data_IF_836827081496
#
_entry.id   IF_836827081496
#
_cell.length_a   1.000
_cell.length_b   1.000
_cell.length_c   1.000
_cell.angle_alpha   90.00
_cell.angle_beta   90.00
_cell.angle_gamma   90.00
#
_symmetry.space_group_name_H-M   'P 1'
#
loop_
_entity.id
_entity.type
_entity.pdbx_description
1 polymer ?
#
# COMPACT_ATOMS: atom_id res chain seq x y z
N UNK A 1 7.25 1.42 11.92
CA UNK A 1 8.27 0.12 10.51
C UNK A 1 7.35 -0.38 9.24
N UNK A 2 8.05 -0.56 7.95
CA UNK A 2 7.19 -0.79 6.93
C UNK A 2 7.84 -2.06 6.55
N UNK A 3 7.01 -3.12 5.29
CA UNK A 3 7.38 -3.97 4.80
C UNK A 3 6.61 -4.28 3.76
N UNK A 4 7.17 -4.57 2.57
CA UNK A 4 6.15 -5.62 1.54
C UNK A 4 5.52 -6.69 1.94
N UNK A 5 4.62 -6.69 1.50
CA UNK A 5 3.98 -8.26 1.19
C UNK A 5 3.67 -8.47 -0.72
N UNK A 6 3.93 -10.04 -0.58
CA UNK A 6 3.12 -10.41 -2.01
C UNK A 6 1.81 -10.64 -1.83
N UNK A 7 0.49 -10.32 -2.53
CA UNK A 7 -0.68 -10.80 -2.70
C UNK A 7 -1.25 -12.20 -3.42
N UNK A 8 -1.97 -13.26 -3.25
CA UNK A 8 -1.76 -14.26 -4.06
C UNK A 8 -2.63 -13.30 -5.06
N UNK A 9 -2.32 -14.13 -6.62
CA UNK A 9 -2.36 -13.76 -7.84
C UNK A 9 -2.81 -14.59 -8.66
N UNK A 10 -3.82 -15.15 -9.57
CA UNK A 10 -4.17 -16.15 -10.43
C UNK A 10 -4.49 -15.07 -11.79
N UNK A 11 -3.42 -15.72 -12.65
CA UNK A 11 -3.04 -15.48 -14.08
C UNK A 11 -4.10 -16.65 -15.21
N UNK A 12 -4.96 -16.29 -16.18
CA UNK A 12 -5.29 -16.82 -17.29
C UNK A 12 -5.36 -16.11 -18.63
N UNK A 13 -6.01 -16.97 -19.45
CA UNK A 13 -6.54 -15.82 -20.45
C UNK A 13 -6.93 -14.22 -20.37
N UNK A 14 -7.52 -14.21 -19.39
CA UNK A 14 -8.96 -13.22 -19.21
C UNK A 14 -7.42 -11.94 -18.47
N UNK A 15 -6.81 -12.35 -18.12
CA UNK A 15 -6.19 -11.36 -17.26
C UNK A 15 -5.39 -11.81 -15.78
N UNK A 16 -5.39 -10.84 -14.74
CA UNK A 16 -4.95 -10.93 -13.71
C UNK A 16 -6.00 -10.99 -12.39
N UNK A 17 -6.38 -11.83 -11.54
CA UNK A 17 -6.80 -11.49 -10.16
C UNK A 17 -6.21 -11.78 -8.95
N UNK A 18 -6.21 -10.35 -8.62
CA UNK A 18 -5.40 -10.57 -7.26
C UNK A 18 -6.07 -10.31 -5.73
N UNK A 19 -5.83 -11.02 -4.81
CA UNK A 19 -7.19 -11.22 -3.73
C UNK A 19 -6.55 -10.61 -2.59
N UNK A 20 -7.35 -9.92 -1.73
CA UNK A 20 -6.83 -9.69 -0.09
C UNK A 20 -7.80 -10.26 0.40
N UNK A 21 -7.46 -11.63 1.23
CA UNK A 21 -7.99 -12.15 1.74
C UNK A 21 -7.37 -13.11 3.21
N UNK A 22 -7.95 -12.25 4.34
CA UNK A 22 -6.94 -12.82 5.31
C UNK A 22 -5.65 -12.93 5.38
N UNK A 23 -5.16 -12.50 4.76
CA UNK A 23 -3.12 -11.85 4.28
C UNK A 23 -2.80 -10.63 5.13
N UNK A 24 -3.91 -9.62 5.35
CA UNK A 24 -3.11 -8.27 6.05
C UNK A 24 -2.98 -8.57 7.89
N UNK A 25 -2.31 -7.85 8.31
CA UNK A 25 -1.82 -8.34 9.78
C UNK A 25 -3.03 -7.51 10.89
N UNK A 26 -4.29 -6.80 10.50
CA UNK A 26 -5.05 -6.55 10.89
C UNK A 26 -6.48 -6.55 10.40
N UNK A 27 -7.16 -6.13 11.20
CA UNK A 27 -8.59 -6.04 10.52
C UNK A 27 -8.99 -5.04 9.99
N UNK A 28 -9.67 -4.86 8.60
CA UNK A 28 -9.95 -4.34 8.10
C UNK A 28 -10.99 -3.00 8.39
N UNK A 29 -10.91 -1.75 8.98
CA UNK A 29 -11.62 -0.96 9.48
C UNK A 29 -12.53 0.00 8.18
N UNK A 30 -11.40 0.29 7.66
CA UNK A 30 -11.95 1.54 6.56
C UNK A 30 -11.09 1.09 5.10
N UNK A 31 -11.39 1.36 4.01
CA UNK A 31 -11.30 1.22 2.80
C UNK A 31 -11.03 2.94 1.70
N UNK A 32 -10.29 2.82 1.60
CA UNK A 32 -10.55 4.41 0.63
C UNK A 32 -9.88 4.35 -0.64
N UNK A 33 -10.29 5.00 -1.84
CA UNK A 33 -9.16 5.27 -3.16
C UNK A 33 -8.26 6.67 -3.09
N UNK A 34 -7.17 7.03 -3.62
CA UNK A 34 -6.97 7.91 -3.81
C UNK A 34 -6.67 8.11 -5.57
N UNK A 35 -7.29 8.97 -6.50
CA UNK A 35 -6.48 8.91 -7.82
C UNK A 35 -6.69 10.37 -8.22
N UNK A 36 -6.09 10.15 -9.45
CA UNK A 36 -5.95 12.10 -9.82
C UNK A 36 -4.98 12.87 -9.23
N UNK A 37 -4.10 12.22 -8.68
CA UNK A 37 -3.21 12.33 -7.81
C UNK A 37 -2.18 13.72 -8.06
N UNK A 38 -1.86 15.11 -8.36
CA UNK A 38 -1.51 16.00 -8.80
C UNK A 38 -0.07 16.55 -8.10
N UNK A 39 -0.10 15.99 -6.35
CA UNK A 39 0.99 16.92 -5.68
C UNK A 39 0.96 15.83 -4.61
N UNK A 40 2.07 16.05 -3.56
CA UNK A 40 2.27 15.16 -2.87
C UNK A 40 1.00 15.17 -1.82
N UNK A 41 0.46 14.10 -1.16
CA UNK A 41 -0.57 14.20 -0.03
C UNK A 41 0.17 13.65 1.14
N UNK A 42 -0.84 13.38 2.34
CA UNK A 42 -0.24 13.01 3.47
C UNK A 42 0.28 14.00 4.58
N UNK A 43 1.31 13.67 5.17
CA UNK A 43 2.02 13.73 6.29
C UNK A 43 1.80 13.96 7.36
N UNK A 44 0.44 13.25 7.86
CA UNK A 44 0.08 12.95 9.04
C UNK A 44 0.15 12.04 9.77
N UNK A 45 0.65 12.04 10.80
CA UNK A 45 1.03 10.94 11.85
C UNK A 45 -0.06 10.09 12.50
N UNK A 46 0.07 9.15 12.07
CA UNK A 46 -1.18 8.00 12.97
C UNK A 46 -0.38 7.03 13.78
N UNK A 47 -0.77 7.40 15.66
CA UNK A 47 0.30 6.86 16.28
C UNK A 47 -0.51 5.23 16.62
N UNK A 48 -1.39 4.93 16.06
CA UNK A 48 -2.40 3.96 16.69
C UNK A 48 -2.70 3.03 15.35
N UNK A 49 -2.43 3.58 13.89
CA UNK A 49 -3.08 2.50 12.94
C UNK A 49 -2.29 1.74 12.24
N UNK A 50 -1.85 1.08 11.93
CA UNK A 50 -1.76 0.36 10.58
C UNK A 50 -2.11 0.59 9.67
N UNK A 51 -1.44 0.55 8.07
CA UNK A 51 -1.91 0.86 6.92
C UNK A 51 -1.35 -0.26 5.93
N UNK A 52 -2.10 -0.27 4.92
CA UNK A 52 -2.11 -1.09 3.89
C UNK A 52 -2.22 -0.29 2.63
N UNK A 53 -1.12 -0.43 1.44
CA UNK A 53 -1.37 0.54 0.96
C UNK A 53 -1.19 -0.05 -0.73
N UNK A 54 -1.90 -0.11 -1.72
CA UNK A 54 -1.93 -1.08 -3.19
C UNK A 54 -1.91 0.11 -4.31
N UNK A 55 -0.87 0.06 -5.05
CA UNK A 55 -1.07 0.91 -6.41
C UNK A 55 -1.82 -0.13 -7.24
N UNK A 56 -3.08 0.37 -7.76
CA UNK A 56 -3.67 -0.08 -9.16
C UNK A 56 -3.30 0.10 -10.49
N UNK A 57 -2.48 1.16 -10.42
CA UNK A 57 -2.91 1.31 -11.74
C UNK A 57 -0.98 2.48 -12.32
N UNK A 58 -0.56 2.01 -12.81
CA UNK A 58 0.96 3.10 -13.00
C UNK A 58 1.60 2.71 -12.04
N UNK A 59 2.48 3.48 -11.45
CA UNK A 59 3.06 3.58 -10.21
C UNK A 59 3.04 4.88 -9.10
N UNK A 60 3.29 4.58 -7.84
CA UNK A 60 3.20 5.45 -6.79
C UNK A 60 4.42 5.44 -5.87
N UNK A 61 4.77 6.37 -5.49
CA UNK A 61 5.63 6.50 -4.90
C UNK A 61 5.31 6.88 -3.33
N UNK A 62 5.79 6.34 -2.37
CA UNK A 62 5.24 6.27 -0.76
C UNK A 62 6.62 6.87 -0.13
N UNK A 63 6.25 8.09 0.77
CA UNK A 63 7.62 8.60 1.76
C UNK A 63 6.78 8.63 2.95
N UNK A 64 7.93 7.50 3.20
CA UNK A 64 7.88 6.93 5.19
C UNK A 64 9.00 7.82 6.16
N UNK A 65 8.68 8.54 6.79
CA UNK A 65 9.65 9.21 7.95
C UNK A 65 9.53 8.91 9.04
N UNK A 66 10.42 8.40 10.20
CA UNK A 66 10.77 7.93 11.34
C UNK A 66 11.16 8.46 12.28
N UNK A 67 11.23 9.92 11.47
CA UNK A 67 12.17 11.05 12.71
C UNK A 67 13.33 11.53 12.30
N UNK A 68 14.08 10.24 11.79
CA UNK A 68 15.51 10.19 11.39
C UNK A 68 15.82 10.26 9.63
N UNK A 69 14.93 9.37 9.48
CA UNK A 69 15.65 9.21 8.01
C UNK A 69 14.13 9.08 6.97
N UNK A 70 13.74 9.56 6.20
CA UNK A 70 13.12 9.42 4.84
C UNK A 70 13.23 8.37 4.15
N UNK A 71 12.78 7.36 3.86
CA UNK A 71 12.38 6.57 2.95
C UNK A 71 11.10 6.51 1.87
N UNK A 72 11.65 6.22 0.92
CA UNK A 72 10.71 6.20 -0.60
C UNK A 72 10.80 4.83 -1.01
N UNK A 73 9.46 4.48 -0.80
CA UNK A 73 9.02 2.56 -1.55
C UNK A 73 8.10 3.14 -2.80
N UNK A 74 8.28 2.66 -4.36
CA UNK A 74 8.01 2.71 -5.39
C UNK A 74 7.04 1.54 -5.18
N UNK A 75 5.36 1.60 -5.57
CA UNK A 75 5.12 0.71 -5.78
C UNK A 75 4.32 1.09 -6.96
N UNK A 76 4.34 -0.10 -8.20
CA UNK A 76 4.24 -0.16 -9.23
C UNK A 76 3.66 -1.60 -9.93
N UNK A 77 3.19 -2.11 -9.25
CA UNK A 77 2.54 -3.51 -9.81
C UNK A 77 1.12 -3.25 -8.70
N UNK A 78 -0.28 -4.33 -8.96
CA UNK A 78 -1.36 -4.32 -8.12
C UNK A 78 -1.36 -5.30 -6.97
N UNK A 79 0.08 -6.39 -7.65
CA UNK A 79 -0.03 -7.69 -6.15
C UNK A 79 0.38 -7.06 -5.18
N UNK A 80 1.79 -5.79 -4.97
CA UNK A 80 2.35 -5.79 -4.12
C UNK A 80 1.55 -4.82 -3.35
N UNK A 81 1.78 -4.88 -1.75
CA UNK A 81 1.28 -4.11 -0.41
C UNK A 81 2.07 -4.04 -0.03
N UNK A 82 2.01 -2.50 0.58
CA UNK A 82 2.83 -2.29 1.42
C UNK A 82 2.06 -2.08 2.89
N UNK A 83 2.94 -2.60 3.82
CA UNK A 83 2.35 -2.36 5.04
C UNK A 83 3.21 -1.29 5.91
N UNK A 84 2.42 -0.58 6.33
CA UNK A 84 2.98 0.69 7.47
C UNK A 84 2.07 0.62 8.72
N UNK A 85 3.02 0.08 9.72
CA UNK A 85 2.80 -0.19 10.97
C UNK A 85 2.97 1.13 11.83
N UNK A 86 2.24 1.24 12.94
CA UNK A 86 2.07 2.46 13.50
C UNK A 86 3.31 2.63 14.63
#
# INVERSE_FOLDING_TARGET
MAHLIDLPTFKDSRGNLTVIERILPFKIKRTYFIYDVSQKRGGHRHKNNTQAFICLGGSCEIYINNGRKENKIVLDSPNKCLIVEA
#
